data_IF_595331420874
#
_entry.id   IF_595331420874
#
_cell.length_a   1.000
_cell.length_b   1.000
_cell.length_c   1.000
_cell.angle_alpha   90.00
_cell.angle_beta   90.00
_cell.angle_gamma   90.00
#
_symmetry.space_group_name_H-M   'P 1'
#
loop_
_entity.id
_entity.type
_entity.pdbx_description
1 polymer ?
#
# COMPACT_ATOMS: atom_id res chain seq x y z
N UNK A 1 -72.14 -5.60 18.34
CA UNK A 1 -71.36 -6.42 17.89
C UNK A 1 -69.56 -5.24 17.33
N UNK A 2 -69.14 -5.51 18.06
CA UNK A 2 -67.53 -5.10 17.86
C UNK A 2 -66.69 -6.25 16.99
N UNK A 3 -66.29 -5.93 15.61
CA UNK A 3 -65.02 -6.53 15.42
C UNK A 3 -64.15 -6.10 15.55
N UNK A 4 -63.10 -7.12 16.11
CA UNK A 4 -61.67 -6.71 16.61
C UNK A 4 -60.63 -7.22 15.34
N UNK A 5 -60.25 -6.40 14.44
CA UNK A 5 -59.05 -7.09 13.45
C UNK A 5 -57.55 -7.32 14.10
N UNK A 6 -57.71 -8.60 14.13
CA UNK A 6 -56.07 -8.65 14.76
C UNK A 6 -54.80 -8.40 13.65
N UNK A 7 -54.29 -7.66 13.88
CA UNK A 7 -53.12 -7.45 12.68
C UNK A 7 -52.13 -8.55 13.30
N UNK A 8 -51.97 -9.01 12.29
CA UNK A 8 -50.03 -10.23 12.61
C UNK A 8 -49.43 -9.61 11.88
N UNK A 9 -48.18 -8.41 12.45
CA UNK A 9 -47.46 -8.17 12.04
C UNK A 9 -45.66 -9.25 12.09
N UNK A 10 -45.87 -9.51 10.55
CA UNK A 10 -45.30 -10.94 10.40
C UNK A 10 -43.52 -9.68 10.63
N UNK A 11 -42.81 -10.56 11.58
CA UNK A 11 -41.00 -10.17 11.47
C UNK A 11 -40.45 -11.02 10.68
N UNK A 12 -40.71 -10.76 9.48
CA UNK A 12 -39.76 -11.51 8.19
C UNK A 12 -38.61 -11.25 8.51
N UNK A 13 -37.44 -11.68 9.02
CA UNK A 13 -36.17 -11.09 9.93
C UNK A 13 -35.36 -11.41 8.54
N UNK A 14 -35.05 -10.87 7.25
CA UNK A 14 -34.28 -10.73 6.84
C UNK A 14 -32.65 -11.08 6.89
N UNK A 15 -32.88 -12.89 7.04
CA UNK A 15 -31.25 -13.34 7.55
C UNK A 15 -30.35 -12.94 6.27
N UNK A 16 -29.44 -11.61 6.75
CA UNK A 16 -28.40 -11.64 5.78
C UNK A 16 -28.12 -12.76 5.90
N UNK A 17 -27.54 -13.38 4.97
CA UNK A 17 -26.33 -14.85 5.16
C UNK A 17 -25.40 -13.91 4.60
N UNK A 18 -24.36 -14.13 6.10
CA UNK A 18 -23.31 -13.48 6.38
C UNK A 18 -22.23 -14.38 5.50
N UNK A 19 -21.87 -14.02 4.14
CA UNK A 19 -21.05 -15.62 2.89
C UNK A 19 -19.66 -15.23 3.55
N UNK A 20 -19.69 -16.18 4.58
CA UNK A 20 -18.14 -16.24 5.46
C UNK A 20 -17.00 -16.76 4.39
N UNK A 21 -16.20 -15.92 3.82
CA UNK A 21 -15.14 -16.13 2.71
C UNK A 21 -13.63 -17.12 3.47
N UNK A 22 -12.92 -18.14 3.04
CA UNK A 22 -12.26 -18.86 3.86
C UNK A 22 -10.71 -17.43 3.13
N UNK A 23 -10.60 -16.94 3.72
CA UNK A 23 -9.52 -15.69 2.84
C UNK A 23 -8.39 -16.12 3.69
N UNK A 24 -7.62 -17.36 3.66
CA UNK A 24 -6.60 -18.08 3.99
C UNK A 24 -5.52 -16.92 3.23
N UNK A 25 -4.82 -16.01 3.89
CA UNK A 25 -3.83 -14.86 3.57
C UNK A 25 -3.61 -14.31 2.71
N UNK A 26 -5.26 -13.62 2.71
CA UNK A 26 -5.44 -12.66 1.91
C UNK A 26 -6.63 -12.04 2.69
N UNK A 27 -7.26 -10.63 2.18
CA UNK A 27 -8.31 -10.04 3.19
C UNK A 27 -9.01 -8.61 2.54
N UNK A 28 -9.66 -8.25 3.20
CA UNK A 28 -10.68 -7.39 2.32
C UNK A 28 -12.35 -8.19 2.02
N UNK A 29 -13.49 -7.77 1.45
CA UNK A 29 -14.28 -8.78 0.89
C UNK A 29 -14.46 -8.19 -1.01
N UNK A 30 -14.45 -9.18 -1.48
CA UNK A 30 -13.87 -10.66 -1.47
C UNK A 30 -13.08 -11.40 -1.39
N UNK A 31 -11.94 -11.00 -0.25
CA UNK A 31 -10.46 -11.66 -0.09
C UNK A 31 -9.35 -11.07 -1.62
N UNK A 32 -9.66 -9.39 -1.81
CA UNK A 32 -8.88 -9.06 -2.82
C UNK A 32 -7.67 -8.74 -2.83
N UNK A 33 -6.91 -8.76 -1.32
CA UNK A 33 -5.74 -8.23 -1.27
C UNK A 33 -5.11 -9.51 -0.29
N UNK A 34 -3.50 -9.82 -0.85
CA UNK A 34 -2.64 -10.73 -0.17
C UNK A 34 -1.93 -10.43 0.45
N UNK A 35 -2.16 -10.86 1.70
CA UNK A 35 -0.88 -10.58 2.94
C UNK A 35 0.43 -11.07 2.46
N UNK A 36 1.58 -10.81 3.46
CA UNK A 36 2.54 -11.28 2.94
C UNK A 36 3.58 -11.03 4.36
N UNK A 37 2.78 -11.71 5.61
CA UNK A 37 3.34 -12.42 7.02
C UNK A 37 4.41 -13.43 6.41
N UNK A 38 5.10 -13.42 7.42
CA UNK A 38 5.78 -14.87 7.33
C UNK A 38 5.30 -15.93 7.96
N UNK A 39 4.11 -15.78 8.77
CA UNK A 39 2.67 -16.84 8.68
C UNK A 39 1.71 -16.45 7.77
N UNK A 40 0.77 -16.65 8.65
CA UNK A 40 -0.99 -15.91 8.05
C UNK A 40 -1.58 -15.31 8.35
N UNK A 41 -2.10 -13.75 7.85
CA UNK A 41 -2.55 -12.69 8.46
C UNK A 41 -4.24 -13.18 9.20
N UNK A 42 -5.05 -12.50 9.77
CA UNK A 42 -6.34 -12.45 10.37
C UNK A 42 -7.44 -11.89 8.89
N UNK A 43 -8.10 -12.17 8.58
CA UNK A 43 -9.26 -10.97 7.78
C UNK A 43 -9.33 -9.66 7.51
N UNK A 44 -8.81 -8.99 8.38
CA UNK A 44 -8.56 -7.79 8.24
C UNK A 44 -6.81 -7.31 8.16
N UNK A 45 -6.01 -8.73 7.67
CA UNK A 45 -4.51 -8.71 7.17
C UNK A 45 -3.70 -8.43 8.29
N UNK A 46 -4.16 -8.70 9.43
CA UNK A 46 -3.25 -8.64 10.41
C UNK A 46 -2.66 -9.68 10.65
N UNK A 47 -1.03 -9.16 10.39
CA UNK A 47 -0.28 -10.01 11.19
C UNK A 47 -0.16 -11.06 12.60
N UNK A 48 -0.17 -12.18 12.67
CA UNK A 48 -0.51 -12.98 14.43
C UNK A 48 0.87 -12.02 15.20
N UNK A 49 1.15 -12.31 16.89
CA UNK A 49 1.77 -11.61 16.97
C UNK A 49 2.95 -12.36 17.05
N UNK A 50 4.01 -11.42 17.13
CA UNK A 50 5.72 -12.40 16.63
C UNK A 50 5.78 -12.78 15.55
N UNK A 51 5.29 -12.59 14.07
CA UNK A 51 4.91 -12.37 12.78
C UNK A 51 5.37 -10.91 12.24
N UNK A 52 5.94 -10.93 10.85
CA UNK A 52 6.65 -9.57 10.39
C UNK A 52 6.61 -9.57 8.69
N UNK A 53 6.57 -9.02 8.30
CA UNK A 53 6.31 -9.10 7.10
C UNK A 53 7.69 -9.57 6.31
N UNK A 54 7.09 -10.19 5.08
CA UNK A 54 8.35 -10.79 4.58
C UNK A 54 9.29 -9.80 4.13
N UNK A 55 10.40 -10.63 3.70
CA UNK A 55 11.10 -9.14 2.92
C UNK A 55 11.33 -8.71 1.56
N UNK A 56 11.17 -7.78 1.53
CA UNK A 56 10.54 -6.75 0.41
C UNK A 56 9.38 -6.42 0.77
N UNK A 57 8.45 -6.79 1.77
CA UNK A 57 7.17 -6.31 1.46
C UNK A 57 6.73 -5.66 3.34
N UNK A 58 5.95 -4.26 3.26
CA UNK A 58 5.53 -3.43 3.96
C UNK A 58 3.95 -3.20 4.09
N UNK A 59 3.73 -2.44 5.28
CA UNK A 59 2.40 -1.88 5.23
C UNK A 59 1.22 -2.52 6.73
N UNK A 60 0.75 -2.12 6.66
CA UNK A 60 -0.55 -2.58 8.42
C UNK A 60 -0.37 -4.41 7.66
N UNK A 61 -0.89 -4.55 6.86
CA UNK A 61 -1.10 -6.02 6.37
C UNK A 61 0.21 -6.47 5.55
N UNK A 62 1.21 -6.13 5.30
CA UNK A 62 2.35 -6.26 4.69
C UNK A 62 2.02 -6.65 3.30
N UNK A 63 1.35 -5.06 2.23
CA UNK A 63 0.03 -6.07 1.43
C UNK A 63 1.30 -4.71 0.52
N UNK A 64 2.11 -3.88 0.86
CA UNK A 64 2.90 -3.36 -0.60
C UNK A 64 4.37 -3.66 -0.43
N UNK A 65 4.71 -3.95 -1.76
CA UNK A 65 5.31 -4.39 -2.15
C UNK A 65 6.87 -3.35 -2.23
N UNK A 66 8.04 -3.51 -1.42
CA UNK A 66 9.18 -2.37 -1.17
C UNK A 66 9.62 -2.50 -2.82
N UNK A 67 9.20 -1.60 -4.05
CA UNK A 67 9.83 -1.72 -4.93
C UNK A 67 11.45 -1.04 -5.66
N UNK A 68 11.94 -0.10 -4.26
CA UNK A 68 12.94 0.31 -4.13
C UNK A 68 14.02 -0.79 -3.98
N UNK A 69 13.49 -1.57 -3.15
CA UNK A 69 14.59 -2.73 -2.03
C UNK A 69 14.65 -3.98 -3.95
N UNK A 70 14.37 -3.76 -4.64
CA UNK A 70 14.20 -4.69 -6.04
C UNK A 70 14.78 -3.78 -7.31
N UNK A 71 15.05 -2.99 -7.32
CA UNK A 71 16.29 -2.14 -8.17
C UNK A 71 16.72 -3.41 -9.15
N UNK A 72 16.80 -2.97 -10.40
CA UNK A 72 17.81 -3.89 -11.40
C UNK A 72 18.18 -2.77 -12.01
N UNK A 73 19.61 -3.34 -12.31
CA UNK A 73 20.57 -4.10 -11.86
C UNK A 73 21.08 -3.40 -10.09
N UNK A 74 21.13 -4.30 -9.21
CA UNK A 74 21.20 -4.37 -7.71
C UNK A 74 21.99 -3.39 -7.66
N UNK A 75 22.97 -2.73 -8.05
CA UNK A 75 24.22 -2.07 -8.10
C UNK A 75 24.11 -0.83 -8.80
N UNK A 76 23.13 -0.58 -9.72
CA UNK A 76 22.69 0.59 -10.29
C UNK A 76 22.32 1.81 -9.50
N UNK A 77 21.71 1.87 -8.70
CA UNK A 77 21.19 2.41 -7.77
C UNK A 77 22.21 3.57 -6.97
N UNK A 78 23.50 4.30 -7.24
CA UNK A 78 24.26 4.78 -6.33
C UNK A 78 23.58 4.95 -4.83
N UNK A 79 23.42 4.19 -3.76
CA UNK A 79 23.05 5.00 -2.44
C UNK A 79 21.58 4.57 -1.95
N UNK A 80 20.87 3.83 -2.50
CA UNK A 80 19.67 3.02 -2.23
C UNK A 80 20.61 1.57 -1.39
N UNK A 81 19.91 1.30 -0.41
CA UNK A 81 20.40 0.09 0.55
C UNK A 81 18.47 0.58 1.30
N UNK A 82 18.08 -1.39 0.97
CA UNK A 82 16.76 -1.46 1.46
C UNK A 82 15.63 -0.49 1.29
N UNK A 83 15.65 0.13 0.18
CA UNK A 83 14.62 1.31 0.25
C UNK A 83 14.98 2.80 0.68
N UNK A 84 16.17 2.55 1.33
CA UNK A 84 16.62 4.16 2.18
C UNK A 84 17.55 4.85 1.59
N UNK A 85 17.65 6.10 1.39
CA UNK A 85 19.32 6.66 0.72
C UNK A 85 20.42 6.43 1.90
N UNK A 86 21.34 6.21 1.30
CA UNK A 86 22.71 5.36 2.02
C UNK A 86 23.31 7.24 2.54
N UNK A 87 24.11 7.07 3.97
CA UNK A 87 24.29 8.45 4.26
C UNK A 87 25.55 8.79 3.58
N UNK A 88 25.83 8.16 2.66
CA UNK A 88 26.96 8.85 1.78
C UNK A 88 26.39 9.99 0.00
N UNK A 89 24.99 10.22 0.17
CA UNK A 89 23.93 10.66 -0.61
C UNK A 89 24.07 12.38 0.05
N UNK A 90 24.58 13.10 0.50
CA UNK A 90 24.46 14.20 0.96
C UNK A 90 23.93 15.57 0.19
N UNK A 91 23.77 14.70 -0.87
CA UNK A 91 23.45 16.27 -2.11
C UNK A 91 23.35 15.31 -3.37
N UNK A 92 21.63 14.37 -3.47
CA UNK A 92 22.06 13.76 -4.36
C UNK A 92 20.38 14.85 -5.12
N UNK A 93 20.62 15.35 -6.63
CA UNK A 93 20.12 16.18 -6.90
C UNK A 93 18.92 15.29 -8.25
N UNK A 94 19.36 13.84 -8.53
CA UNK A 94 18.55 12.69 -9.08
C UNK A 94 18.27 11.41 -8.17
N UNK A 95 17.67 11.06 -8.53
CA UNK A 95 17.21 9.13 -7.99
C UNK A 95 16.92 8.80 -9.22
N UNK A 96 17.63 7.23 -9.91
CA UNK A 96 16.98 6.98 -11.12
C UNK A 96 17.04 5.52 -10.46
N UNK A 97 15.82 4.78 -10.61
CA UNK A 97 15.33 4.03 -10.10
C UNK A 97 14.88 2.98 -11.53
N UNK A 98 15.45 1.63 -11.68
CA UNK A 98 15.45 0.90 -12.82
C UNK A 98 14.47 -0.20 -12.71
N UNK A 99 14.48 -1.54 -13.22
CA UNK A 99 13.59 -2.04 -12.68
C UNK A 99 13.29 -3.21 -13.90
N UNK A 100 13.59 -4.77 -13.70
CA UNK A 100 13.25 -5.53 -14.74
C UNK A 100 12.05 -5.91 -15.98
N UNK A 101 10.97 -5.15 -14.88
CA UNK A 101 9.76 -5.05 -15.67
C UNK A 101 9.34 -4.46 -14.95
N UNK A 102 7.78 -4.06 -15.61
CA UNK A 102 6.73 -2.36 -15.22
C UNK A 102 6.37 -3.20 -14.09
N UNK A 103 6.05 -2.25 -13.08
CA UNK A 103 5.18 -2.53 -11.77
C UNK A 103 4.06 -1.55 -11.95
N UNK A 104 2.82 -2.08 -11.84
CA UNK A 104 1.61 -0.99 -11.20
C UNK A 104 1.96 -0.46 -9.93
N UNK A 105 2.20 0.70 -9.33
CA UNK A 105 2.35 1.64 -8.16
C UNK A 105 1.07 2.40 -8.33
N UNK A 106 0.07 2.41 -6.81
CA UNK A 106 -0.97 3.39 -6.46
C UNK A 106 -0.48 4.82 -5.79
N UNK A 107 0.59 4.66 -5.06
CA UNK A 107 1.25 6.08 -4.23
C UNK A 107 2.45 5.20 -3.95
N UNK A 108 3.27 6.69 -3.78
CA UNK A 108 5.03 6.87 -3.56
C UNK A 108 4.86 7.82 -2.18
N UNK A 109 5.97 7.42 -1.11
CA UNK A 109 6.07 8.16 -0.24
C UNK A 109 7.64 8.44 -0.40
N UNK A 110 7.93 9.85 0.01
CA UNK A 110 9.41 10.57 -0.42
C UNK A 110 9.62 10.90 0.98
N UNK A 111 10.62 10.40 2.02
CA UNK A 111 10.98 11.05 2.84
C UNK A 111 12.60 11.72 2.33
N UNK A 112 12.94 12.96 2.83
CA UNK A 112 14.03 13.80 2.79
C UNK A 112 14.46 14.61 4.21
N UNK A 113 15.84 14.38 4.26
CA UNK A 113 16.09 15.22 5.72
C UNK A 113 15.73 16.77 5.41
N UNK A 114 16.42 17.25 4.47
CA UNK A 114 16.00 18.16 3.92
C UNK A 114 14.62 19.13 3.46
N UNK A 115 13.61 19.77 4.28
CA UNK A 115 12.30 20.03 4.04
C UNK A 115 12.06 21.12 3.10
N UNK A 116 13.29 21.52 2.50
CA UNK A 116 13.06 22.91 1.59
C UNK A 116 12.46 21.84 0.74
N UNK A 117 13.37 21.10 0.07
CA UNK A 117 12.92 19.81 -1.69
C UNK A 117 11.83 19.16 -0.96
N UNK A 118 11.19 18.92 -0.26
CA UNK A 118 9.89 18.12 -0.09
C UNK A 118 9.14 18.42 -1.07
N UNK A 119 8.84 19.86 -1.62
CA UNK A 119 7.66 19.98 -2.41
C UNK A 119 8.22 20.43 -4.39
N UNK A 120 9.54 19.89 -4.30
CA UNK A 120 10.40 20.86 -5.12
C UNK A 120 11.50 19.62 -5.79
N UNK A 121 11.17 18.32 -6.02
CA UNK A 121 11.10 17.23 -6.99
C UNK A 121 10.42 17.13 -8.03
N UNK A 122 10.65 16.16 -9.06
CA UNK A 122 9.82 15.66 -10.24
C UNK A 122 9.81 14.30 -10.41
N UNK A 123 8.66 13.43 -11.03
CA UNK A 123 8.84 12.09 -11.09
C UNK A 123 8.66 11.99 -12.35
N UNK A 124 9.85 11.42 -13.07
CA UNK A 124 9.88 11.04 -14.51
C UNK A 124 9.67 9.38 -15.08
N UNK A 125 8.62 9.39 -15.63
CA UNK A 125 8.64 7.66 -15.42
C UNK A 125 9.26 7.41 -17.25
N UNK A 126 10.29 6.51 -17.41
CA UNK A 126 11.06 5.99 -18.96
C UNK A 126 10.01 5.68 -19.84
N UNK A 127 8.77 5.84 -20.00
CA UNK A 127 7.92 5.35 -21.29
C UNK A 127 7.91 7.55 -21.92
N UNK A 128 8.35 7.25 -23.09
CA UNK A 128 8.24 8.30 -23.97
C UNK A 128 6.96 9.51 -24.06
N UNK A 129 6.09 8.65 -22.91
CA UNK A 129 4.73 9.52 -22.29
C UNK A 129 4.80 9.80 -21.22
N UNK A 130 4.79 10.91 -21.12
CA UNK A 130 4.98 11.83 -19.90
C UNK A 130 3.61 11.40 -19.40
N UNK A 131 2.95 10.70 -18.40
CA UNK A 131 1.45 10.53 -18.41
C UNK A 131 1.91 10.94 -16.67
N UNK A 132 1.27 12.90 -17.18
CA UNK A 132 1.12 13.65 -16.15
C UNK A 132 0.07 12.69 -15.25
N UNK A 133 0.12 13.11 -13.81
CA UNK A 133 -0.01 12.77 -12.81
C UNK A 133 -1.31 14.08 -12.81
N UNK A 134 -2.23 13.52 -13.77
CA UNK A 134 -3.49 14.53 -13.88
C UNK A 134 -4.71 14.64 -12.74
N UNK A 135 -4.43 14.02 -11.42
CA UNK A 135 -4.86 13.61 -10.29
C UNK A 135 -3.86 13.46 -9.20
N UNK A 136 -2.52 14.29 -9.13
CA UNK A 136 -1.62 13.92 -8.27
C UNK A 136 -2.16 14.81 -6.63
N UNK A 137 -2.42 13.72 -5.62
CA UNK A 137 -2.65 14.16 -4.85
C UNK A 137 -0.98 14.06 -3.35
N UNK A 138 -0.99 14.98 -3.14
CA UNK A 138 0.18 15.15 -2.19
C UNK A 138 -0.22 15.18 -0.84
N UNK A 139 -0.07 14.50 0.11
CA UNK A 139 -0.18 14.62 1.73
C UNK A 139 0.96 14.68 2.15
N UNK A 140 1.31 15.49 3.24
CA UNK A 140 2.46 15.38 4.01
C UNK A 140 2.15 15.19 5.09
N UNK A 141 2.83 14.20 5.48
CA UNK A 141 2.61 13.13 6.96
C UNK A 141 3.03 14.33 7.74
N UNK A 142 4.70 14.41 7.52
CA UNK A 142 5.42 15.38 8.32
C UNK A 142 6.09 16.50 7.63
N UNK A 143 6.91 16.97 8.76
CA UNK A 143 7.92 18.32 8.20
C UNK A 143 8.79 17.43 7.00
N UNK A 144 9.04 16.25 7.02
CA UNK A 144 10.12 15.67 6.14
C UNK A 144 9.41 14.56 4.78
N UNK A 145 8.44 14.56 5.03
CA UNK A 145 7.77 13.05 4.32
C UNK A 145 6.31 13.62 3.90
N UNK A 146 6.21 13.54 2.85
CA UNK A 146 5.08 13.06 1.58
C UNK A 146 4.62 11.63 1.15
N UNK A 147 3.34 11.73 1.14
CA UNK A 147 2.62 10.71 0.38
C UNK A 147 1.85 11.45 -1.17
#
# INVERSE_FOLDING_TARGET
MKKQALIVLSLAMLVCAVVTFDCNGWFGTPCIYKCRCTGVCDENGTCASGQSCLSGWFGPACQYADLGSIVYPPTSVTGLSNGYCSNSLNNLSTLVLNWNKSYHFTWMRVSMNNSDFLHNFTVNFNNDQTIGCTNLRNATVDSTTLD
#
